data_IF_988106020338
#
_entry.id   IF_988106020338
#
_cell.length_a   1.000
_cell.length_b   1.000
_cell.length_c   1.000
_cell.angle_alpha   90.00
_cell.angle_beta   90.00
_cell.angle_gamma   90.00
#
_symmetry.space_group_name_H-M   'P 1'
#
loop_
_entity.id
_entity.type
_entity.pdbx_description
1 polymer ?
#
# COMPACT_ATOMS: atom_id res chain seq x y z
N UNK A 1 3.48 -5.13 19.39
CA UNK A 1 2.34 -6.80 19.09
C UNK A 1 3.04 -7.13 18.20
N UNK A 2 4.03 -8.48 18.81
CA UNK A 2 4.49 -9.40 17.32
C UNK A 2 4.30 -9.46 15.85
N UNK A 3 4.96 -9.22 15.40
CA UNK A 3 4.25 -9.71 13.72
C UNK A 3 4.02 -10.55 13.82
N UNK A 4 4.31 -11.88 13.98
CA UNK A 4 4.31 -13.18 13.56
C UNK A 4 2.85 -13.45 14.31
N UNK A 5 2.23 -12.60 15.31
CA UNK A 5 0.60 -12.76 15.99
C UNK A 5 -0.02 -11.83 14.77
N UNK A 6 0.21 -10.95 14.69
CA UNK A 6 -0.62 -9.87 13.51
C UNK A 6 -0.95 -11.21 12.21
N UNK A 7 0.36 -11.40 11.42
CA UNK A 7 0.37 -12.65 10.50
C UNK A 7 -1.08 -13.51 10.71
N UNK A 8 -0.78 -14.06 12.07
CA UNK A 8 -1.89 -14.96 12.13
C UNK A 8 -2.94 -14.42 12.59
N UNK A 9 -3.42 -13.33 12.70
CA UNK A 9 -4.69 -12.47 12.88
C UNK A 9 -5.52 -12.24 11.72
N UNK A 10 -4.41 -11.97 10.92
CA UNK A 10 -4.84 -11.62 9.81
C UNK A 10 -5.00 -12.83 8.56
N UNK A 11 -4.36 -13.99 9.17
CA UNK A 11 -4.69 -15.02 8.16
C UNK A 11 -3.69 -15.32 6.72
N UNK A 12 -2.67 -14.32 7.28
CA UNK A 12 -1.21 -13.93 6.34
C UNK A 12 -0.61 -15.24 6.37
N UNK A 13 0.48 -15.40 5.37
CA UNK A 13 1.54 -16.28 5.59
C UNK A 13 2.98 -15.43 5.95
N UNK A 14 3.81 -15.52 7.10
CA UNK A 14 4.87 -15.11 7.39
C UNK A 14 6.21 -15.24 6.21
N UNK A 15 7.48 -14.76 6.30
CA UNK A 15 8.15 -15.23 4.94
C UNK A 15 8.14 -14.70 4.21
N UNK A 16 6.91 -14.27 3.42
CA UNK A 16 6.78 -14.03 1.72
C UNK A 16 6.47 -12.75 1.34
N UNK A 17 6.52 -11.95 0.73
CA UNK A 17 6.05 -10.48 0.59
C UNK A 17 4.84 -10.33 0.76
N UNK A 18 4.41 -9.37 0.94
CA UNK A 18 2.63 -8.99 1.61
C UNK A 18 2.59 -7.78 1.10
N UNK A 19 1.78 -7.57 0.03
CA UNK A 19 1.22 -6.32 -0.46
C UNK A 19 0.56 -5.53 -0.07
N UNK A 20 -0.02 -4.50 0.25
CA UNK A 20 -1.67 -4.08 0.74
C UNK A 20 -2.06 -3.25 -0.56
N UNK A 21 -2.99 -3.40 -1.30
CA UNK A 21 -3.58 -2.58 -1.88
C UNK A 21 -4.72 -1.74 -1.61
N UNK A 22 -4.95 -0.61 -1.27
CA UNK A 22 -6.20 0.01 -0.72
C UNK A 22 -6.71 0.90 -1.97
N UNK A 23 -8.14 0.76 -2.24
CA UNK A 23 -8.49 1.48 -3.81
C UNK A 23 -9.48 1.95 -3.78
N UNK A 24 -9.73 2.43 -2.50
CA UNK A 24 -10.11 4.60 -2.50
C UNK A 24 -9.89 5.09 -3.48
N UNK A 25 -10.74 5.64 -3.99
CA UNK A 25 -10.79 6.81 -5.43
C UNK A 25 -10.13 5.99 -6.51
N UNK A 26 -10.07 4.91 -6.46
CA UNK A 26 -9.23 3.61 -7.85
C UNK A 26 -10.78 3.59 -8.63
N UNK A 27 -10.78 4.19 -9.71
CA UNK A 27 -11.93 3.26 -10.34
C UNK A 27 -11.70 1.52 -10.54
N UNK A 28 -13.04 1.31 -10.89
CA UNK A 28 -13.28 -0.20 -11.04
C UNK A 28 -12.22 -0.79 -12.19
N UNK A 29 -12.95 -0.17 -13.24
CA UNK A 29 -12.08 -0.80 -15.10
C UNK A 29 -10.49 -0.67 -14.30
N UNK A 30 -9.67 0.71 -13.74
CA UNK A 30 -8.50 0.51 -13.48
C UNK A 30 -8.04 -0.59 -12.58
N UNK A 31 -9.08 -0.81 -11.85
CA UNK A 31 -8.62 -1.55 -10.29
C UNK A 31 -8.35 -3.72 -10.85
N UNK A 32 -9.36 -3.32 -12.16
CA UNK A 32 -9.58 -5.07 -12.80
C UNK A 32 -8.62 -5.34 -13.57
N UNK A 33 -7.72 -4.12 -14.69
CA UNK A 33 -7.10 -4.36 -15.56
C UNK A 33 -5.43 -4.40 -14.49
N UNK A 34 -5.53 -3.69 -13.33
CA UNK A 34 -4.00 -3.39 -12.29
C UNK A 34 -4.54 -5.11 -11.76
N UNK A 35 -5.21 -6.12 -11.50
CA UNK A 35 -5.26 -6.96 -10.69
C UNK A 35 -5.17 -8.17 -11.82
N UNK A 36 -5.93 -8.17 -13.21
CA UNK A 36 -5.46 -8.81 -14.28
C UNK A 36 -3.85 -8.86 -14.49
N UNK A 37 -2.71 -7.67 -14.64
CA UNK A 37 -1.68 -7.61 -14.63
C UNK A 37 -1.27 -8.45 -13.61
N UNK A 38 -1.49 -8.27 -12.16
CA UNK A 38 -0.75 -9.00 -11.43
C UNK A 38 -1.22 -9.98 -11.38
N UNK A 39 -1.74 -11.12 -11.81
CA UNK A 39 -2.16 -11.86 -11.81
C UNK A 39 -1.05 -12.93 -12.76
N UNK A 40 -0.68 -12.37 -13.87
CA UNK A 40 0.75 -12.82 -14.33
C UNK A 40 2.04 -13.17 -13.90
N UNK A 41 1.80 -12.57 -12.65
CA UNK A 41 3.23 -12.66 -11.56
C UNK A 41 3.77 -13.95 -11.08
N UNK A 42 4.42 -14.82 -11.68
CA UNK A 42 4.83 -15.70 -11.07
C UNK A 42 5.43 -16.36 -9.69
N UNK A 43 6.46 -15.06 -9.58
CA UNK A 43 6.88 -14.71 -8.36
C UNK A 43 6.19 -14.95 -6.57
N UNK A 44 6.67 -16.25 -6.07
CA UNK A 44 5.66 -15.53 -5.00
C UNK A 44 5.88 -14.76 -4.12
N UNK A 45 4.23 -14.14 -3.40
CA UNK A 45 3.80 -13.22 -2.92
C UNK A 45 2.26 -13.40 -2.46
N UNK A 46 2.16 -12.55 -1.82
CA UNK A 46 0.51 -12.43 -1.18
C UNK A 46 0.00 -10.58 -0.87
N UNK A 47 -0.99 -11.14 -1.41
CA UNK A 47 -1.75 -9.17 -1.44
C UNK A 47 -3.03 -8.91 -0.82
N UNK A 48 -2.64 -8.37 -0.11
CA UNK A 48 -4.26 -8.28 0.84
C UNK A 48 -5.06 -6.81 -0.29
N UNK A 49 -6.50 -6.91 -0.59
CA UNK A 49 -7.00 -5.67 -1.59
C UNK A 49 -8.38 -5.45 -0.56
N UNK A 50 -8.44 -4.08 0.19
CA UNK A 50 -9.53 -3.72 0.82
C UNK A 50 -10.55 -2.39 -0.46
N UNK A 51 -11.40 -3.06 -0.36
CA UNK A 51 -12.20 -2.08 -1.14
C UNK A 51 -13.86 -2.23 -0.59
N UNK A 52 -14.37 -0.54 -0.05
CA UNK A 52 -15.60 -0.53 0.54
C UNK A 52 -16.63 -0.79 -0.03
N UNK A 53 -16.49 -1.30 -1.50
CA UNK A 53 -17.56 -1.24 -2.82
C UNK A 53 -17.95 -2.62 -2.91
N UNK A 54 -18.98 -2.89 -2.70
CA UNK A 54 -19.33 -4.87 -3.05
C UNK A 54 -19.79 -5.16 -4.24
N UNK A 55 -19.49 -4.48 -5.30
CA UNK A 55 -19.59 -4.65 -6.82
C UNK A 55 -18.09 -4.93 -6.99
N UNK A 56 -17.33 -4.25 -6.74
CA UNK A 56 -16.29 -3.73 -7.10
C UNK A 56 -15.57 -5.23 -6.35
N UNK A 57 -15.51 -5.25 -5.36
CA UNK A 57 -15.25 -6.49 -4.09
C UNK A 57 -15.35 -8.05 -4.66
N UNK A 58 -16.71 -7.98 -5.45
CA UNK A 58 -17.22 -8.89 -6.00
C UNK A 58 -16.36 -9.73 -7.39
N UNK A 59 -16.36 -8.60 -8.57
CA UNK A 59 -15.61 -8.69 -9.41
C UNK A 59 -13.60 -9.56 -8.83
N UNK A 60 -13.29 -8.90 -8.07
CA UNK A 60 -12.12 -8.81 -7.74
C UNK A 60 -11.73 -10.44 -6.98
N UNK A 61 -13.01 -10.42 -6.25
CA UNK A 61 -12.93 -12.25 -5.95
C UNK A 61 -13.04 -13.00 -7.10
N UNK A 62 -13.58 -12.50 -7.51
CA UNK A 62 -14.20 -13.58 -9.08
C UNK A 62 -12.74 -13.49 -10.38
N UNK A 63 -12.34 -12.63 -10.11
CA UNK A 63 -11.04 -12.29 -10.99
C UNK A 63 -9.86 -13.00 -10.35
N UNK A 64 -9.72 -12.90 -8.94
CA UNK A 64 -8.40 -13.99 -7.91
C UNK A 64 -9.32 -15.31 -8.22
N UNK A 65 -10.07 -16.42 -8.18
CA UNK A 65 -10.49 -16.92 -8.01
C UNK A 65 -9.57 -18.03 -8.01
N UNK A 66 -8.94 -18.06 -9.06
CA UNK A 66 -8.17 -19.18 -9.13
C UNK A 66 -6.99 -19.10 -8.48
N UNK A 67 -6.46 -18.12 -7.71
CA UNK A 67 -5.00 -17.59 -7.18
C UNK A 67 -5.24 -17.14 -5.86
N UNK A 68 -6.61 -17.77 -4.82
CA UNK A 68 -6.88 -17.41 -3.57
C UNK A 68 -5.85 -17.79 -2.92
N UNK A 69 -4.96 -17.93 -2.81
CA UNK A 69 -3.89 -18.25 -1.61
C UNK A 69 -3.16 -17.40 -1.90
N UNK A 70 -2.93 -16.80 -2.99
CA UNK A 70 -2.16 -15.14 -3.00
C UNK A 70 -3.05 -13.83 -2.92
N UNK A 71 -4.25 -14.03 -2.71
CA UNK A 71 -4.99 -12.94 -2.41
C UNK A 71 -6.09 -12.90 -1.86
N UNK A 72 -6.42 -11.91 -0.75
CA UNK A 72 -7.17 -11.74 0.09
C UNK A 72 -7.82 -10.38 0.11
N UNK A 73 -9.15 -10.94 -0.39
CA UNK A 73 -10.02 -9.80 -0.92
C UNK A 73 -10.79 -9.56 0.24
N UNK A 74 -11.11 -8.19 0.62
CA UNK A 74 -11.77 -7.52 1.72
C UNK A 74 -12.39 -6.46 1.67
N UNK A 75 -13.56 -6.26 2.37
CA UNK A 75 -14.21 -5.14 2.85
C UNK A 75 -13.41 -3.83 3.28
N UNK A 76 -14.19 -2.99 3.77
CA UNK A 76 -13.49 -2.05 4.59
C UNK A 76 -13.32 -2.61 6.12
N UNK A 77 -11.80 -1.79 6.33
CA UNK A 77 -11.08 -2.38 7.71
C UNK A 77 -10.81 -1.23 8.31
N UNK A 78 -11.08 -1.37 9.39
CA UNK A 78 -10.78 0.00 10.43
C UNK A 78 -9.08 -0.67 11.38
N UNK A 79 -8.62 -1.61 11.40
CA UNK A 79 -7.26 -1.71 11.25
C UNK A 79 -5.79 -1.16 10.60
N UNK A 80 -6.33 -0.30 9.69
CA UNK A 80 -4.86 -0.25 8.73
C UNK A 80 -3.54 -0.44 9.07
N UNK A 81 -3.46 -0.02 10.52
CA UNK A 81 -1.77 -0.28 11.33
C UNK A 81 -1.63 -1.71 11.15
N UNK A 82 -2.22 -2.40 11.35
CA UNK A 82 -2.35 -4.50 11.68
C UNK A 82 -1.84 -4.70 10.07
N UNK A 83 -2.54 -4.00 9.24
CA UNK A 83 -2.10 -4.46 7.87
C UNK A 83 -0.47 -3.76 7.36
N UNK A 84 -0.68 -2.31 7.59
CA UNK A 84 0.71 -1.72 6.82
C UNK A 84 1.95 -2.36 8.07
N UNK A 85 1.98 -2.66 9.32
CA UNK A 85 2.79 -2.91 9.63
C UNK A 85 3.48 -5.00 9.49
N UNK A 86 2.47 -5.77 8.49
CA UNK A 86 2.68 -6.76 7.89
C UNK A 86 3.14 -6.45 6.31
N UNK A 87 3.04 -4.96 5.98
CA UNK A 87 3.13 -5.08 4.81
C UNK A 87 4.69 -4.28 4.21
N UNK A 88 4.91 -5.17 3.00
CA UNK A 88 6.57 -4.42 2.57
C UNK A 88 6.12 -3.38 1.60
N UNK A 89 4.95 -3.28 1.02
CA UNK A 89 4.27 -2.10 -0.02
C UNK A 89 3.07 -1.76 0.04
N UNK A 90 2.72 -0.73 0.36
CA UNK A 90 1.17 -0.37 -0.21
C UNK A 90 1.08 -0.20 -1.46
N UNK A 91 -0.06 0.12 -2.04
CA UNK A 91 -0.30 0.19 -3.37
C UNK A 91 -1.69 0.69 -3.53
N UNK A 92 -1.69 2.16 -3.85
CA UNK A 92 -3.05 3.03 -3.97
C UNK A 92 -2.64 4.08 -4.21
N UNK A 93 -3.93 5.61 -4.07
CA UNK A 93 -3.93 6.52 -4.73
C UNK A 93 -3.03 7.19 -3.88
N UNK A 94 -2.58 8.32 -4.00
CA UNK A 94 -1.49 8.99 -2.83
C UNK A 94 -2.19 9.94 -2.13
N UNK A 95 -3.52 9.83 -1.78
CA UNK A 95 -4.50 10.40 -0.74
C UNK A 95 -3.05 10.67 0.81
N UNK A 96 -3.76 12.18 1.01
CA UNK A 96 -2.52 12.92 2.07
C UNK A 96 -2.85 11.61 3.59
N UNK A 97 -4.24 11.01 4.19
CA UNK A 97 -4.08 9.89 4.98
C UNK A 97 -3.10 9.06 4.72
N UNK A 98 -3.24 8.41 3.76
CA UNK A 98 -2.45 6.59 2.68
C UNK A 98 -1.68 6.83 3.00
N UNK A 99 -0.65 8.14 2.25
CA UNK A 99 0.44 8.73 2.26
C UNK A 99 1.17 8.57 3.79
N UNK A 100 0.67 8.99 4.59
CA UNK A 100 0.80 9.42 6.07
C UNK A 100 0.97 8.13 6.71
N UNK A 101 -0.05 7.31 6.89
CA UNK A 101 -0.13 6.02 7.63
C UNK A 101 1.18 5.01 7.03
N UNK A 102 0.80 5.36 5.70
CA UNK A 102 2.13 3.87 4.82
C UNK A 102 3.29 4.02 5.43
N UNK A 103 4.06 5.56 5.19
CA UNK A 103 5.25 6.05 6.09
C UNK A 103 5.99 6.35 7.30
N UNK A 104 4.50 6.55 8.20
CA UNK A 104 4.57 6.12 9.72
C UNK A 104 4.62 5.04 9.90
N UNK A 105 4.19 3.61 8.85
CA UNK A 105 5.14 1.94 9.29
C UNK A 105 6.16 2.13 8.51
N UNK A 106 6.47 2.79 7.37
CA UNK A 106 8.02 2.55 7.06
C UNK A 106 7.59 1.96 5.94
N UNK A 107 6.21 1.45 5.78
CA UNK A 107 5.71 1.04 4.00
C UNK A 107 6.02 1.95 2.80
N UNK A 108 6.57 1.84 2.20
CA UNK A 108 6.97 2.07 0.31
C UNK A 108 5.82 2.11 -0.27
N UNK A 109 5.74 3.28 -1.28
CA UNK A 109 4.30 2.82 -2.19
C UNK A 109 4.60 2.46 -3.76
N UNK A 110 3.62 2.09 -4.12
CA UNK A 110 3.50 1.66 -5.77
C UNK A 110 2.41 2.88 -5.64
N UNK A 111 2.62 3.81 -6.20
CA UNK A 111 1.48 4.80 -6.39
C UNK A 111 0.63 4.89 -7.64
N UNK A 112 -0.79 4.52 -7.54
CA UNK A 112 -1.55 4.43 -8.82
C UNK A 112 -2.15 5.33 -9.37
N UNK A 113 -1.67 6.10 -10.97
CA UNK A 113 -2.48 7.18 -11.09
C UNK A 113 -3.14 8.24 -10.84
N UNK A 114 -1.70 9.11 -9.86
CA UNK A 114 -2.03 10.52 -9.14
C UNK A 114 -3.05 11.43 -10.30
N UNK A 115 -3.61 12.24 -9.64
CA UNK A 115 -4.40 13.13 -10.37
C UNK A 115 -3.69 14.55 -10.13
N UNK A 116 -4.07 15.79 -10.76
CA UNK A 116 -3.72 16.85 -10.54
C UNK A 116 -3.69 17.44 -9.42
N UNK A 117 -3.15 18.29 -8.80
CA UNK A 117 -2.84 18.86 -7.40
C UNK A 117 -2.34 18.06 -6.47
N UNK A 118 -3.18 18.21 -5.24
CA UNK A 118 -2.60 17.27 -3.95
C UNK A 118 -2.40 15.79 -4.19
N UNK A 119 -2.74 15.27 -4.67
CA UNK A 119 -2.28 13.98 -5.12
C UNK A 119 -0.89 13.96 -5.76
N UNK A 120 -0.94 14.74 -7.48
CA UNK A 120 0.80 15.08 -7.74
C UNK A 120 1.94 15.53 -6.88
N UNK A 121 1.50 16.57 -5.94
CA UNK A 121 2.40 16.97 -4.62
C UNK A 121 2.90 15.66 -3.98
N UNK A 122 1.86 15.20 -3.43
CA UNK A 122 2.54 13.98 -2.38
C UNK A 122 2.91 12.83 -3.01
N UNK A 123 2.59 12.86 -4.35
CA UNK A 123 3.49 11.63 -5.03
C UNK A 123 4.71 12.05 -5.76
N UNK A 124 5.20 13.34 -6.21
CA UNK A 124 6.20 14.31 -6.43
C UNK A 124 7.59 13.87 -5.00
N UNK A 125 6.31 14.79 -3.83
CA UNK A 125 7.06 14.01 -2.69
C UNK A 125 7.78 12.83 -2.26
N UNK A 126 7.06 11.72 -2.44
CA UNK A 126 7.54 10.16 -2.06
C UNK A 126 8.41 9.75 -3.20
N UNK A 127 8.74 10.60 -4.29
CA UNK A 127 9.47 9.97 -5.58
C UNK A 127 10.80 10.51 -5.38
N UNK A 128 10.77 11.38 -5.19
CA UNK A 128 12.00 12.53 -4.87
C UNK A 128 12.81 12.32 -3.58
N UNK A 129 12.20 11.38 -3.05
CA UNK A 129 12.77 11.14 -1.43
C UNK A 129 13.00 9.62 -1.71
N UNK A 130 12.54 8.69 -2.70
CA UNK A 130 12.97 7.47 -2.98
C UNK A 130 12.11 6.53 -2.03
N UNK A 131 10.82 6.75 -1.32
CA UNK A 131 9.49 6.04 -0.69
C UNK A 131 8.78 5.42 -1.55
N UNK A 132 8.27 6.01 -2.91
CA UNK A 132 7.85 5.54 -3.97
C UNK A 132 8.08 5.18 -5.51
N UNK A 133 7.04 4.20 -6.28
CA UNK A 133 7.23 4.56 -7.59
C UNK A 133 5.57 4.56 -8.21
N UNK A 134 5.97 5.34 -9.15
CA UNK A 134 4.38 5.22 -9.88
C UNK A 134 3.90 4.76 -10.79
N UNK A 135 2.82 4.18 -11.16
CA UNK A 135 2.24 3.98 -12.06
C UNK A 135 1.02 4.02 -12.46
N UNK A 136 1.24 4.58 -13.61
CA UNK A 136 0.25 5.70 -14.16
C UNK A 136 -0.89 4.99 -15.25
N UNK A 137 -0.31 4.02 -15.47
CA UNK A 137 -1.42 2.75 -16.13
C UNK A 137 -1.21 1.78 -15.42
N UNK A 138 -2.03 0.76 -15.66
CA UNK A 138 -2.48 -0.66 -15.44
C UNK A 138 -1.56 -1.57 -16.06
N UNK A 139 -1.09 -1.06 -16.95
CA UNK A 139 0.14 -2.00 -17.82
C UNK A 139 1.38 -2.27 -17.22
N UNK A 140 1.55 -1.37 -16.58
CA UNK A 140 3.35 -1.06 -16.08
C UNK A 140 3.49 -1.91 -14.65
N UNK A 141 2.16 -2.61 -13.73
CA UNK A 141 2.23 -2.25 -12.66
C UNK A 141 2.76 -3.69 -12.31
N UNK A 142 2.90 -4.56 -13.29
CA UNK A 142 3.46 -6.45 -13.05
C UNK A 142 5.05 -5.93 -12.89
N UNK A 143 5.40 -5.21 -14.19
CA UNK A 143 6.64 -5.28 -14.50
C UNK A 143 7.58 -4.01 -12.89
N UNK A 144 6.41 -3.53 -12.62
CA UNK A 144 6.72 -2.84 -11.02
C UNK A 144 7.20 -3.61 -9.82
N UNK A 145 6.09 -4.58 -9.42
CA UNK A 145 5.87 -5.48 -8.52
C UNK A 145 7.05 -6.42 -8.72
N UNK A 146 7.16 -6.93 -10.28
CA UNK A 146 8.40 -7.91 -9.98
C UNK A 146 10.15 -7.22 -10.28
N UNK A 147 9.65 -6.02 -10.44
CA UNK A 147 11.13 -5.49 -9.99
C UNK A 147 11.84 -5.11 -8.72
N UNK A 148 10.10 -5.14 -7.82
CA UNK A 148 10.71 -5.46 -6.26
C UNK A 148 10.78 -6.35 -5.90
N UNK A 149 9.90 -7.70 -6.24
CA UNK A 149 10.21 -8.72 -6.22
C UNK A 149 11.26 -9.59 -6.08
N UNK A 150 12.22 -9.26 -7.07
CA UNK A 150 13.75 -9.43 -7.63
C UNK A 150 14.52 -8.88 -7.30
N UNK A 151 14.42 -7.59 -6.58
CA UNK A 151 15.53 -7.11 -5.94
C UNK A 151 15.35 -6.28 -4.95
N UNK A 152 15.57 -7.72 -3.67
CA UNK A 152 14.92 -7.14 -2.45
C UNK A 152 15.70 -6.18 -1.85
N UNK A 153 16.88 -5.31 -2.08
CA UNK A 153 17.74 -4.55 -1.65
C UNK A 153 17.24 -3.12 -2.23
N UNK A 154 16.47 -3.27 -3.22
CA UNK A 154 15.83 -2.34 -3.70
C UNK A 154 14.39 -2.09 -2.62
N UNK A 155 13.75 -2.98 -2.50
CA UNK A 155 12.45 -2.46 -1.80
C UNK A 155 13.12 -2.32 0.02
N UNK A 156 14.15 -2.69 0.02
CA UNK A 156 14.80 -2.53 1.83
C UNK A 156 15.07 -0.84 1.70
N UNK A 157 15.45 -0.46 1.14
CA UNK A 157 16.39 1.35 0.75
C UNK A 157 14.95 2.28 0.66
N UNK A 158 13.50 1.48 -0.10
CA UNK A 158 12.47 2.40 -0.42
C UNK A 158 11.53 2.22 1.23
N UNK A 159 12.04 0.83 2.06
CA UNK A 159 11.55 1.26 3.27
C UNK A 159 12.08 1.86 4.07
N UNK A 160 13.38 2.06 3.92
CA UNK A 160 14.24 2.61 5.02
C UNK A 160 14.46 4.45 4.62
N UNK A 161 13.73 4.87 3.51
CA UNK A 161 13.37 5.87 2.74
C UNK A 161 12.24 6.68 3.44
N UNK A 162 11.15 5.48 3.35
CA UNK A 162 9.50 5.57 4.01
C UNK A 162 9.58 5.83 5.65
N UNK A 163 10.74 5.25 6.37
CA UNK A 163 10.73 5.31 7.65
C UNK A 163 11.27 6.28 7.81
N UNK A 164 12.07 7.50 7.51
CA UNK A 164 13.02 8.75 7.39
C UNK A 164 11.98 10.20 7.27
N UNK A 165 11.14 9.82 5.96
CA UNK A 165 10.16 10.54 5.95
C UNK A 165 8.77 10.76 6.80
N UNK A 166 8.59 9.20 7.63
CA UNK A 166 6.84 9.32 8.65
C UNK A 166 7.91 10.20 9.77
N UNK A 167 6.22 10.51 10.36
CA UNK A 167 6.33 11.20 11.38
C UNK A 167 5.14 10.27 11.99
N UNK A 168 5.39 10.01 12.51
CA UNK A 168 3.85 8.59 13.61
C UNK A 168 3.52 9.39 15.13
N UNK A 169 4.54 10.61 15.10
CA UNK A 169 4.18 11.58 16.52
C UNK A 169 3.64 12.56 16.10
N UNK A 170 3.08 12.96 14.76
CA UNK A 170 3.11 14.33 14.53
C UNK A 170 1.45 14.80 15.06
N UNK A 171 0.40 13.97 15.33
CA UNK A 171 -0.47 14.61 15.88
C UNK A 171 -0.36 15.02 17.68
N UNK A 172 0.37 14.60 17.83
CA UNK A 172 1.22 15.07 19.37
C UNK A 172 1.95 15.75 19.75
N UNK A 173 2.90 15.92 18.42
CA UNK A 173 3.91 17.31 18.26
C UNK A 173 3.10 18.73 18.28
N UNK A 174 2.36 18.65 16.96
CA UNK A 174 1.42 19.83 17.15
C UNK A 174 0.74 20.14 17.94
N UNK A 175 -0.24 18.87 19.00
CA UNK A 175 -1.13 19.50 20.29
C UNK A 175 0.18 20.18 21.22
N UNK A 176 1.49 19.76 21.27
CA UNK A 176 2.10 20.25 22.04
C UNK A 176 2.95 21.70 21.49
N UNK A 177 2.45 21.78 20.12
CA UNK A 177 3.19 23.45 19.84
C UNK A 177 1.81 24.15 19.98
N UNK A 178 0.73 23.76 19.94
CA UNK A 178 -0.57 24.86 19.96
C UNK A 178 -0.43 25.06 21.52
N UNK A 179 -0.41 23.80 22.65
CA UNK A 179 -0.22 24.19 24.03
C UNK A 179 0.42 25.23 24.55
N UNK A 180 1.82 25.14 23.79
CA UNK A 180 2.71 25.76 24.24
C UNK A 180 2.62 27.65 23.78
N UNK A 181 2.13 27.85 22.55
CA UNK A 181 1.54 29.37 21.98
C UNK A 181 0.48 29.67 22.93
N UNK A 182 -0.17 28.75 23.41
CA UNK A 182 -1.61 29.50 24.72
C UNK A 182 -1.19 30.26 25.97
N UNK A 183 0.21 29.65 26.32
CA UNK A 183 0.94 30.09 27.36
C UNK A 183 1.47 31.45 27.19
#
# INVERSE_FOLDING_TARGET
MNKEKIFKKLGLRAGIPTFLMMTSGVSKDFLKKVVEKILHIETDFQMAITTKEKETRDILKNLTKKAKEKFKIMGYINNVEEWLTVSDLSISKPGGLVVSESIAKGVPMLILSPVPGQEELNSNYLLENGAAMTADTPEVVDYKINTLLRNSKKLVIMKNHARTLGKPNAAMDIAKDIMNSLG
#
